data_IF_464834442712
#
_entry.id   IF_464834442712
#
_cell.length_a   1.000
_cell.length_b   1.000
_cell.length_c   1.000
_cell.angle_alpha   90.00
_cell.angle_beta   90.00
_cell.angle_gamma   90.00
#
_symmetry.space_group_name_H-M   'P 1'
#
loop_
_entity.id
_entity.type
_entity.pdbx_description
1 polymer ?
#
# COMPACT_ATOMS: atom_id res chain seq x y z
N UNK A 1 5.13 14.27 7.54
CA UNK A 1 3.84 14.43 7.41
C UNK A 1 3.33 14.51 5.87
N UNK A 2 3.79 15.24 5.50
CA UNK A 2 3.10 15.38 4.10
C UNK A 2 3.69 14.26 3.13
N UNK A 3 5.22 14.39 3.08
CA UNK A 3 5.64 13.21 2.87
C UNK A 3 5.44 11.95 2.64
N UNK A 4 4.67 11.44 3.51
CA UNK A 4 3.76 10.29 4.28
C UNK A 4 2.80 10.48 4.13
N UNK A 5 2.17 11.33 3.97
CA UNK A 5 0.80 11.51 2.99
C UNK A 5 0.55 11.31 1.65
N UNK A 6 1.43 12.01 1.05
CA UNK A 6 1.86 11.51 -0.62
C UNK A 6 2.15 9.91 -0.76
N UNK A 7 3.00 9.53 0.14
CA UNK A 7 3.73 7.85 -0.05
C UNK A 7 2.49 7.34 0.02
N UNK A 8 1.29 7.27 1.04
CA UNK A 8 0.32 6.59 1.02
C UNK A 8 -0.61 6.64 0.16
N UNK A 9 -0.96 7.89 -0.72
CA UNK A 9 -1.59 8.43 -1.72
C UNK A 9 -0.81 7.43 -2.94
N UNK A 10 0.35 7.20 -3.12
CA UNK A 10 1.41 6.52 -4.34
C UNK A 10 1.34 5.45 -4.09
N UNK A 11 0.85 4.75 -2.86
CA UNK A 11 1.11 3.53 -2.56
C UNK A 11 -0.32 3.02 -3.10
N UNK A 12 -1.30 3.74 -2.93
CA UNK A 12 -2.58 3.06 -2.92
C UNK A 12 -2.98 3.09 -4.74
N UNK A 13 -2.36 4.40 -5.21
CA UNK A 13 -2.62 3.74 -6.47
C UNK A 13 -1.72 2.90 -7.67
N UNK A 14 -0.52 1.96 -6.79
CA UNK A 14 0.41 1.50 -7.46
C UNK A 14 -0.73 -0.01 -6.57
N UNK A 15 -1.24 -0.19 -5.96
CA UNK A 15 -2.46 -1.23 -5.56
C UNK A 15 -2.99 -1.33 -6.70
N UNK A 16 -4.22 -0.30 -7.25
CA UNK A 16 -4.95 0.08 -8.86
C UNK A 16 -4.22 -0.57 -9.42
N UNK A 17 -3.05 0.07 -10.15
CA UNK A 17 -1.88 -0.44 -11.03
C UNK A 17 -1.79 -2.13 -11.23
N UNK A 18 -1.60 -2.37 -9.76
CA UNK A 18 -1.23 -4.23 -9.50
C UNK A 18 -2.38 -5.00 -9.81
N UNK A 19 -3.57 -4.66 -9.58
CA UNK A 19 -4.77 -5.05 -9.63
C UNK A 19 -4.99 -4.93 -11.56
N UNK A 20 -4.88 -3.89 -12.08
CA UNK A 20 -5.15 -4.27 -13.69
C UNK A 20 -3.99 -4.76 -14.34
N UNK A 21 -3.19 -4.82 -13.74
CA UNK A 21 -1.84 -5.46 -14.66
C UNK A 21 -1.94 -7.08 -14.11
N UNK A 22 -2.81 -7.32 -12.62
CA UNK A 22 -3.23 -9.02 -12.67
C UNK A 22 -4.61 -8.90 -13.20
N UNK A 23 -5.44 -8.17 -13.27
CA UNK A 23 -5.96 -9.08 -14.28
C UNK A 23 -5.94 -9.09 -16.32
N UNK A 24 -4.94 -8.18 -16.53
CA UNK A 24 -4.62 -8.06 -17.54
C UNK A 24 -3.82 -9.76 -18.07
N UNK A 25 -3.16 -10.18 -16.72
CA UNK A 25 -2.45 -11.47 -16.81
C UNK A 25 -3.16 -12.45 -16.66
N UNK A 26 -4.52 -12.32 -16.24
CA UNK A 26 -5.18 -13.44 -16.13
C UNK A 26 -6.23 -14.12 -16.70
N UNK A 27 -6.33 -12.44 -17.68
CA UNK A 27 -6.81 -12.95 -19.34
C UNK A 27 -6.08 -13.37 -20.41
N UNK A 28 -5.11 -12.87 -20.36
CA UNK A 28 -3.86 -13.22 -21.29
C UNK A 28 -3.24 -15.04 -20.85
N UNK A 29 -3.53 -15.42 -19.47
CA UNK A 29 -3.73 -16.64 -19.13
C UNK A 29 -4.67 -17.52 -19.72
N UNK A 30 -5.74 -17.17 -19.51
CA UNK A 30 -7.76 -17.54 -20.11
C UNK A 30 -7.40 -18.00 -21.53
N UNK A 31 -6.65 -16.61 -22.46
CA UNK A 31 -6.16 -16.95 -24.07
C UNK A 31 -5.20 -17.71 -24.14
N UNK A 32 -4.71 -18.45 -23.47
CA UNK A 32 -3.19 -18.79 -23.74
C UNK A 32 -1.63 -18.03 -23.89
N UNK A 33 -1.69 -16.65 -23.89
CA UNK A 33 -0.74 -15.75 -24.24
C UNK A 33 -0.08 -15.85 -23.24
N UNK A 34 -0.17 -16.18 -22.08
CA UNK A 34 0.58 -16.16 -20.95
C UNK A 34 0.67 -17.52 -19.87
N UNK A 35 1.12 -17.99 -19.34
CA UNK A 35 1.13 -18.82 -18.79
C UNK A 35 0.87 -18.70 -16.76
N UNK A 36 0.50 -19.83 -16.12
CA UNK A 36 0.32 -19.63 -15.07
C UNK A 36 1.02 -19.24 -13.78
N UNK A 37 2.18 -19.39 -13.88
CA UNK A 37 3.37 -18.16 -13.44
C UNK A 37 3.45 -16.83 -13.29
N UNK A 38 3.12 -16.62 -14.82
CA UNK A 38 2.55 -14.98 -14.63
C UNK A 38 1.66 -14.42 -13.91
N UNK A 39 0.64 -15.26 -13.91
CA UNK A 39 -0.46 -14.97 -12.81
C UNK A 39 0.23 -14.80 -11.50
N UNK A 40 0.59 -15.85 -11.41
CA UNK A 40 1.19 -16.14 -9.79
C UNK A 40 2.03 -14.97 -9.33
N UNK A 41 2.86 -14.56 -10.08
CA UNK A 41 4.20 -13.04 -9.77
C UNK A 41 2.84 -12.02 -10.01
N UNK A 42 1.98 -11.66 -11.00
CA UNK A 42 1.19 -10.96 -10.73
C UNK A 42 0.62 -10.48 -9.85
N UNK A 43 -0.08 -11.88 -9.01
CA UNK A 43 -0.90 -11.66 -7.59
C UNK A 43 0.35 -11.40 -6.58
N UNK A 44 1.51 -11.96 -6.50
CA UNK A 44 2.45 -11.56 -5.51
C UNK A 44 2.59 -10.23 -5.51
N UNK A 45 3.12 -9.61 -6.73
CA UNK A 45 2.60 -8.20 -7.05
C UNK A 45 1.94 -7.18 -6.79
N UNK A 46 0.51 -7.80 -6.89
CA UNK A 46 -0.22 -7.29 -5.87
C UNK A 46 -0.25 -6.90 -4.48
N UNK A 47 -0.14 -8.43 -3.87
CA UNK A 47 -0.44 -8.70 -2.73
C UNK A 47 0.90 -7.57 -2.13
N UNK A 48 2.06 -7.57 -2.25
CA UNK A 48 3.79 -6.76 -2.43
C UNK A 48 3.20 -5.51 -1.61
N UNK A 49 1.95 -4.59 -2.84
CA UNK A 49 1.69 -3.19 -2.99
C UNK A 49 0.92 -2.91 -1.43
N UNK A 50 -0.41 -4.16 -1.81
CA UNK A 50 -0.97 -4.13 -0.54
C UNK A 50 -0.73 -3.83 1.10
N UNK A 51 0.67 -4.98 0.96
CA UNK A 51 1.62 -4.87 2.57
C UNK A 51 1.83 -3.39 2.58
N UNK A 52 2.81 -3.05 1.72
CA UNK A 52 3.67 -1.47 1.49
C UNK A 52 2.84 -0.16 1.71
N UNK A 53 1.59 -0.49 1.60
CA UNK A 53 0.29 0.44 1.50
C UNK A 53 0.46 0.19 2.88
N UNK A 54 -0.07 -0.82 3.49
CA UNK A 54 -0.19 -0.81 5.30
C UNK A 54 0.58 -0.49 5.91
N UNK A 55 2.23 -0.63 6.00
CA UNK A 55 3.22 0.08 6.61
C UNK A 55 2.94 1.02 6.26
N UNK A 56 2.72 1.52 4.92
CA UNK A 56 3.11 3.75 4.62
C UNK A 56 2.02 4.23 6.07
N UNK A 57 0.99 3.92 6.02
CA UNK A 57 -0.69 4.14 7.11
C UNK A 57 0.43 3.61 7.77
N UNK A 58 0.66 2.66 8.44
CA UNK A 58 1.23 2.91 10.26
C UNK A 58 2.23 3.54 10.16
N UNK A 59 3.27 3.93 9.48
CA UNK A 59 4.45 5.36 9.80
C UNK A 59 3.68 6.81 9.84
N UNK A 60 2.76 7.21 8.40
CA UNK A 60 2.10 8.27 8.67
C UNK A 60 1.36 8.21 10.50
N UNK A 61 1.04 7.47 10.96
CA UNK A 61 0.57 7.44 12.35
C UNK A 61 1.64 7.63 13.52
N UNK A 62 2.20 6.73 13.15
CA UNK A 62 4.04 6.71 14.23
C UNK A 62 4.72 8.58 13.86
N UNK A 63 4.34 8.81 12.83
CA UNK A 63 5.28 10.13 12.64
C UNK A 63 4.42 11.42 12.46
N UNK A 64 3.00 11.10 12.55
CA UNK A 64 2.04 12.20 13.68
C UNK A 64 2.18 11.75 15.16
N UNK A 65 2.35 10.97 15.85
CA UNK A 65 2.24 10.75 17.55
C UNK A 65 3.85 11.10 18.12
N UNK A 66 4.60 11.06 16.80
CA UNK A 66 5.87 11.82 17.35
C UNK A 66 6.25 13.13 16.81
N UNK A 67 5.67 13.63 16.08
CA UNK A 67 4.95 15.38 15.91
C UNK A 67 4.39 15.55 17.12
N UNK A 68 3.68 15.28 17.55
CA UNK A 68 2.80 16.29 18.84
C UNK A 68 3.84 15.36 19.95
N UNK A 69 4.97 14.64 20.23
CA UNK A 69 5.28 14.50 20.53
C UNK A 69 6.60 15.79 21.15
N UNK A 70 6.96 15.84 20.05
CA UNK A 70 7.57 17.14 20.06
C UNK A 70 7.42 18.17 19.82
N UNK A 71 5.78 18.30 19.98
CA UNK A 71 5.12 19.64 20.03
C UNK A 71 4.76 19.78 21.62
N UNK A 72 4.77 18.61 22.41
CA UNK A 72 4.11 19.04 24.20
C UNK A 72 3.19 18.31 24.10
N UNK A 73 2.52 17.93 22.74
CA UNK A 73 0.54 18.10 22.64
C UNK A 73 0.15 16.65 22.78
N UNK A 74 1.60 15.91 22.21
CA UNK A 74 0.57 14.19 22.92
C UNK A 74 -0.11 14.14 23.82
N UNK A 75 -0.91 13.54 24.18
CA UNK A 75 -1.85 12.93 25.06
C UNK A 75 -2.21 11.75 24.83
N UNK A 76 -2.54 10.65 25.92
CA UNK A 76 -3.56 9.23 26.45
C UNK A 76 -4.57 9.08 24.97
N UNK A 77 -5.40 10.25 24.55
CA UNK A 77 -6.28 10.01 24.01
C UNK A 77 -5.92 9.85 22.56
N UNK A 78 -4.54 9.90 22.01
CA UNK A 78 -3.98 10.11 20.96
C UNK A 78 -3.75 8.82 20.44
N UNK A 79 -4.11 7.82 20.90
CA UNK A 79 -3.52 6.23 21.13
C UNK A 79 -5.03 5.65 21.02
N UNK A 80 -6.26 6.29 21.31
CA UNK A 80 -7.33 5.53 21.00
C UNK A 80 -8.16 5.88 19.63
N UNK A 81 -7.37 6.38 19.09
CA UNK A 81 -8.35 6.83 17.44
C UNK A 81 -7.27 6.02 16.33
#
# INVERSE_FOLDING_TARGET
>A
VNTDVEQVKARKQSIISNQSALEATEIGYQVGTRNIVDVLDAQRQLYNSVRDYNNSRYDYTLDNLRLKQAAGTLNPGDLDA
#
